data_IF_121598948144
#
_entry.id   IF_121598948144
#
_cell.length_a   1.000
_cell.length_b   1.000
_cell.length_c   1.000
_cell.angle_alpha   90.00
_cell.angle_beta   90.00
_cell.angle_gamma   90.00
#
_symmetry.space_group_name_H-M   'P 1'
#
loop_
_entity.id
_entity.type
_entity.pdbx_description
1 polymer ?
#
# COMPACT_ATOMS: atom_id res chain seq x y z
N UNK A 1 -6.98 -17.80 -20.34
CA UNK A 1 -6.79 -16.62 -19.72
C UNK A 1 -6.74 -16.67 -18.27
N UNK A 2 -5.41 -15.81 -17.69
CA UNK A 2 -5.10 -16.19 -15.98
C UNK A 2 -6.21 -15.64 -15.46
N UNK A 3 -6.94 -15.98 -14.42
CA UNK A 3 -7.59 -15.49 -13.19
C UNK A 3 -6.68 -14.89 -12.24
N UNK A 4 -6.69 -13.64 -11.65
CA UNK A 4 -6.09 -12.97 -10.42
C UNK A 4 -7.28 -12.29 -9.30
N UNK A 5 -7.37 -13.32 -8.16
CA UNK A 5 -7.94 -12.55 -7.13
C UNK A 5 -7.11 -11.75 -6.34
N UNK A 6 -8.26 -10.52 -6.40
CA UNK A 6 -7.03 -9.09 -5.38
C UNK A 6 -8.13 -9.22 -4.31
N UNK A 7 -8.10 -8.87 -3.66
CA UNK A 7 -8.51 -8.40 -2.01
C UNK A 7 -8.22 -7.47 -1.51
N UNK A 8 -9.03 -6.17 -1.35
CA UNK A 8 -9.39 -4.73 -1.20
C UNK A 8 -9.09 -4.21 -2.30
N UNK A 9 -9.85 -5.13 -3.41
CA UNK A 9 -9.73 -4.48 -4.86
C UNK A 9 -10.42 -2.62 -4.71
N UNK A 10 -10.97 -1.68 -3.76
CA UNK A 10 -11.35 -1.32 -3.30
C UNK A 10 -10.68 0.45 -2.66
N UNK A 11 -9.21 -0.68 -2.62
CA UNK A 11 -8.10 0.32 -2.03
C UNK A 11 -7.64 0.94 -3.18
N UNK A 12 -6.62 2.02 -3.03
CA UNK A 12 -5.29 2.75 -4.22
C UNK A 12 -4.65 1.80 -4.54
N UNK A 13 -4.30 0.56 -4.08
CA UNK A 13 -3.33 -0.39 -4.79
C UNK A 13 -4.47 -1.09 -5.69
N UNK A 14 -4.81 -1.98 -5.11
CA UNK A 14 -6.26 -2.69 -5.62
C UNK A 14 -7.14 -2.26 -6.78
N UNK A 15 -7.01 -0.95 -6.67
CA UNK A 15 -8.08 -0.35 -7.94
C UNK A 15 -6.51 -0.25 -9.09
N UNK A 16 -5.25 0.14 -8.49
CA UNK A 16 -4.62 0.39 -10.15
C UNK A 16 -4.12 -1.29 -10.18
N UNK A 17 -4.57 -1.87 -9.42
CA UNK A 17 -3.77 -3.28 -10.17
C UNK A 17 -4.86 -4.13 -10.75
N UNK A 18 -5.98 -3.87 -10.28
CA UNK A 18 -7.20 -4.55 -11.56
C UNK A 18 -6.94 -3.80 -12.71
N UNK A 19 -6.90 -2.60 -12.88
CA UNK A 19 -6.30 -1.70 -14.10
C UNK A 19 -5.45 -2.18 -14.95
N UNK A 20 -4.32 -2.57 -14.51
CA UNK A 20 -3.17 -3.29 -14.74
C UNK A 20 -3.47 -4.81 -15.77
N UNK A 21 -3.80 -5.87 -14.58
CA UNK A 21 -4.08 -6.95 -14.41
C UNK A 21 -5.26 -7.34 -16.01
N UNK A 22 -6.27 -6.23 -16.15
CA UNK A 22 -7.49 -6.03 -17.00
C UNK A 22 -6.95 -5.84 -18.70
N UNK A 23 -5.94 -5.25 -18.45
CA UNK A 23 -4.72 -4.38 -19.77
C UNK A 23 -4.35 -5.43 -19.98
N UNK A 24 -3.65 -6.59 -19.14
CA UNK A 24 -2.90 -7.74 -19.33
C UNK A 24 -3.55 -9.03 -19.83
N UNK A 25 -5.04 -9.09 -20.10
CA UNK A 25 -5.76 -9.54 -20.48
C UNK A 25 -6.23 -11.02 -19.53
N UNK A 26 -6.35 -10.65 -17.95
CA UNK A 26 -6.94 -11.41 -16.80
C UNK A 26 -8.32 -11.35 -17.33
N UNK A 27 -9.08 -12.44 -16.06
CA UNK A 27 -9.46 -12.51 -15.50
C UNK A 27 -9.60 -11.96 -14.33
N UNK A 28 -10.51 -10.79 -13.74
CA UNK A 28 -10.02 -10.24 -12.41
C UNK A 28 -11.24 -10.46 -11.55
N UNK A 29 -10.71 -11.25 -10.09
CA UNK A 29 -12.07 -11.40 -9.42
C UNK A 29 -11.64 -10.68 -8.08
N UNK A 30 -12.07 -9.50 -7.91
CA UNK A 30 -12.15 -8.61 -6.96
C UNK A 30 -13.11 -8.15 -5.82
N UNK A 31 -11.98 -8.58 -4.69
CA UNK A 31 -12.88 -8.82 -2.79
C UNK A 31 -12.99 -7.78 -2.13
N UNK A 32 -14.37 -7.46 -1.89
CA UNK A 32 -14.17 -6.54 -1.10
C UNK A 32 -14.91 -6.74 -0.32
N UNK A 33 -14.75 -5.98 1.16
CA UNK A 33 -15.77 -6.29 2.64
C UNK A 33 -17.06 -5.76 2.32
N UNK A 34 -18.19 -6.27 2.70
CA UNK A 34 -19.39 -6.01 2.74
C UNK A 34 -19.66 -4.70 3.42
N UNK A 35 -20.11 -3.38 2.78
CA UNK A 35 -20.07 -1.99 3.48
C UNK A 35 -21.91 -1.66 3.02
N UNK A 36 -22.23 -1.20 3.91
CA UNK A 36 -23.68 -0.40 4.00
C UNK A 36 -23.56 1.33 2.74
N UNK A 37 -22.16 1.35 2.65
CA UNK A 37 -21.81 2.83 2.02
C UNK A 37 -21.00 2.28 0.75
N UNK A 38 -21.68 2.66 -0.83
CA UNK A 38 -21.00 2.76 -1.37
C UNK A 38 -19.10 3.00 -1.93
N UNK A 39 -18.34 2.40 -1.87
CA UNK A 39 -17.02 2.51 -1.47
C UNK A 39 -15.95 2.02 -2.98
N UNK A 40 -17.14 2.00 -4.11
CA UNK A 40 -16.60 1.47 -5.21
C UNK A 40 -15.66 2.83 -6.36
N UNK A 41 -15.81 3.66 -5.75
CA UNK A 41 -15.49 5.15 -6.13
C UNK A 41 -14.11 4.85 -6.93
N UNK A 42 -13.28 4.36 -6.30
CA UNK A 42 -11.61 3.97 -7.58
C UNK A 42 -11.70 2.91 -8.68
N UNK A 43 -12.88 2.27 -8.42
CA UNK A 43 -12.86 1.04 -9.66
C UNK A 43 -14.29 1.40 -10.07
N UNK A 44 -15.01 2.32 -10.29
CA UNK A 44 -16.18 2.66 -10.94
C UNK A 44 -16.48 2.69 -12.58
N UNK A 45 -15.27 3.01 -13.21
CA UNK A 45 -14.93 2.63 -14.39
C UNK A 45 -14.38 1.41 -14.65
N UNK A 46 -14.43 0.90 -13.79
CA UNK A 46 -14.03 -1.29 -14.17
C UNK A 46 -15.41 -1.71 -14.56
N UNK A 47 -15.69 -1.39 -13.60
CA UNK A 47 -17.02 -2.57 -13.20
C UNK A 47 -17.76 -2.81 -14.42
N UNK A 48 -17.76 -1.89 -15.44
CA UNK A 48 -18.44 -2.56 -16.79
C UNK A 48 -17.96 -3.39 -17.59
N UNK A 49 -16.48 -3.71 -17.07
CA UNK A 49 -15.40 -4.58 -18.05
C UNK A 49 -15.71 -6.52 -17.50
N UNK A 50 -16.47 -6.46 -18.66
CA UNK A 50 -17.01 -8.08 -18.35
C UNK A 50 -16.18 -9.37 -17.55
N UNK A 51 -14.76 -8.77 -17.86
CA UNK A 51 -13.29 -9.46 -17.07
C UNK A 51 -13.27 -9.07 -15.72
N UNK A 52 -13.77 -8.45 -14.54
CA UNK A 52 -13.96 -7.90 -14.02
C UNK A 52 -15.10 -8.62 -12.88
N UNK A 53 -15.06 -9.25 -12.03
CA UNK A 53 -16.17 -10.11 -11.08
C UNK A 53 -15.76 -9.48 -10.11
N UNK A 54 -17.00 -8.72 -9.17
CA UNK A 54 -17.07 -8.27 -8.09
C UNK A 54 -17.25 -9.48 -7.03
N UNK A 55 -16.33 -9.51 -5.26
CA UNK A 55 -17.06 -10.97 -4.74
C UNK A 55 -17.38 -10.27 -3.32
N UNK A 56 -18.20 -10.02 -2.72
CA UNK A 56 -17.90 -10.47 -0.75
C UNK A 56 -16.87 -11.11 -0.61
N UNK A 57 -16.41 -10.78 0.32
CA UNK A 57 -15.28 -11.10 1.11
C UNK A 57 -14.82 -10.79 2.51
N UNK A 58 -15.00 -11.42 2.89
CA UNK A 58 -14.51 -11.26 4.84
C UNK A 58 -13.07 -12.15 5.02
N UNK A 59 -11.58 -11.43 4.87
CA UNK A 59 -10.71 -12.33 4.99
C UNK A 59 -10.19 -13.22 6.20
N UNK A 60 -11.21 -12.65 7.59
CA UNK A 60 -11.40 -12.82 8.59
C UNK A 60 -12.09 -13.97 8.82
N UNK A 61 -12.92 -14.63 7.97
CA UNK A 61 -14.15 -15.39 7.99
C UNK A 61 -13.00 -17.15 7.17
N UNK A 62 -12.45 -18.43 7.88
CA UNK A 62 -11.94 -19.30 6.73
C UNK A 62 -12.57 -19.77 5.89
N UNK A 63 -14.18 -19.44 5.95
CA UNK A 63 -14.80 -20.79 5.27
C UNK A 63 -15.17 -19.86 3.96
N UNK A 64 -15.07 -18.42 3.71
CA UNK A 64 -15.23 -17.11 3.00
C UNK A 64 -13.84 -17.66 2.21
N UNK A 65 -12.57 -17.74 2.97
CA UNK A 65 -11.51 -17.67 2.15
C UNK A 65 -10.91 -19.12 1.39
N UNK A 66 -11.68 -20.12 1.77
CA UNK A 66 -12.21 -21.42 1.33
C UNK A 66 -12.93 -21.30 -0.19
N UNK A 67 -14.11 -21.37 0.27
CA UNK A 67 -15.07 -21.02 -0.78
C UNK A 67 -14.42 -20.33 -1.76
N UNK A 68 -13.92 -19.22 -1.65
CA UNK A 68 -13.62 -18.57 -3.09
C UNK A 68 -11.91 -18.84 -3.76
N UNK A 69 -11.59 -19.43 -2.93
CA UNK A 69 -10.08 -20.11 -3.81
C UNK A 69 -11.14 -21.57 -4.53
N UNK A 70 -11.62 -22.58 -4.01
CA UNK A 70 -12.43 -23.44 -4.54
C UNK A 70 -13.44 -23.17 -5.68
N UNK A 71 -13.98 -21.71 -5.68
CA UNK A 71 -14.91 -21.60 -6.73
C UNK A 71 -14.38 -20.74 -7.65
N UNK A 72 -12.98 -20.34 -7.74
CA UNK A 72 -12.37 -19.35 -8.81
C UNK A 72 -10.86 -20.19 -9.02
N UNK A 73 -10.29 -21.40 -8.44
CA UNK A 73 -9.16 -21.72 -8.69
C UNK A 73 -8.46 -21.10 -9.60
N UNK A 74 -7.95 -19.62 -8.72
CA UNK A 74 -7.31 -18.56 -9.55
C UNK A 74 -5.31 -19.14 -9.68
N UNK A 75 -5.15 -18.70 -10.93
CA UNK A 75 -3.52 -18.84 -11.27
C UNK A 75 -2.87 -17.70 -10.01
N UNK A 76 -3.61 -16.40 -9.46
CA UNK A 76 -2.97 -15.61 -8.55
C UNK A 76 -3.81 -14.86 -8.05
N UNK A 77 -2.91 -15.06 -6.60
CA UNK A 77 -3.89 -14.40 -5.59
C UNK A 77 -2.92 -12.73 -4.76
N UNK A 78 -3.40 -11.74 -4.84
CA UNK A 78 -3.22 -10.47 -4.62
C UNK A 78 -3.71 -10.48 -3.32
N UNK A 79 -2.74 -10.75 -1.89
CA UNK A 79 -3.87 -10.12 -0.94
C UNK A 79 -3.23 -8.28 -0.25
N UNK A 80 -4.13 -7.63 -1.02
CA UNK A 80 -3.89 -6.20 -0.93
C UNK A 80 -5.42 -6.18 0.79
N UNK A 81 -5.84 -6.76 0.82
CA UNK A 81 -6.60 -6.44 2.45
C UNK A 81 -6.11 -6.36 3.43
N UNK A 82 -6.23 -5.36 4.27
CA UNK A 82 -5.44 -4.86 5.12
C UNK A 82 -6.47 -3.60 6.02
N UNK A 83 -5.90 -3.61 7.55
CA UNK A 83 -6.50 -2.54 7.99
C UNK A 83 -4.93 -1.85 8.56
N UNK A 84 -4.64 -0.93 7.05
CA UNK A 84 -3.51 -0.63 7.25
C UNK A 84 -2.65 1.00 7.88
N UNK A 85 -3.76 1.57 8.44
CA UNK A 85 -3.74 3.37 9.54
C UNK A 85 -2.98 2.78 10.13
N UNK A 86 -1.60 3.19 10.70
CA UNK A 86 -0.73 2.66 11.64
C UNK A 86 -1.52 3.02 12.88
N UNK A 87 -2.05 4.65 13.22
CA UNK A 87 -2.92 5.30 13.82
C UNK A 87 -3.96 4.25 15.30
N UNK A 88 -4.37 3.74 14.00
CA UNK A 88 -5.49 3.05 14.58
C UNK A 88 -5.13 1.51 15.09
N UNK A 89 -4.14 1.05 14.52
CA UNK A 89 -3.49 -0.08 15.53
C UNK A 89 -3.48 -0.36 16.90
N UNK A 90 -3.10 1.15 16.92
CA UNK A 90 -2.93 1.48 18.85
C UNK A 90 -3.90 1.62 19.25
N UNK A 91 -5.31 1.89 18.56
CA UNK A 91 -6.35 1.49 19.27
C UNK A 91 -7.44 0.34 19.09
N UNK A 92 -7.37 -0.14 17.99
CA UNK A 92 -7.87 -1.36 17.36
C UNK A 92 -6.69 -2.74 17.32
N UNK A 93 -5.25 -3.43 18.05
CA UNK A 93 -4.77 -4.11 17.72
C UNK A 93 -5.16 -5.22 17.72
N UNK A 94 -6.31 -5.57 18.11
CA UNK A 94 -6.43 -7.16 18.26
C UNK A 94 -7.45 -7.06 16.63
N UNK A 95 -8.64 -6.25 16.13
CA UNK A 95 -8.60 -6.28 15.02
C UNK A 95 -7.72 -6.20 13.54
N UNK A 96 -6.69 -5.46 14.29
CA UNK A 96 -5.57 -5.21 12.92
C UNK A 96 -4.72 -6.73 13.19
N UNK A 97 -4.59 -7.55 14.43
CA UNK A 97 -3.51 -8.53 13.74
C UNK A 97 -4.79 -9.71 13.24
N UNK A 98 -5.94 -9.60 13.36
CA UNK A 98 -7.21 -10.78 13.15
C UNK A 98 -6.98 -10.27 11.44
N UNK A 99 -6.79 -9.53 10.82
CA UNK A 99 -7.16 -9.03 9.67
C UNK A 99 -5.47 -9.41 8.73
N UNK A 100 -4.71 -8.54 9.59
CA UNK A 100 -3.26 -8.45 9.16
C UNK A 100 -2.51 -9.65 9.04
N UNK A 101 -3.09 -10.68 9.75
CA UNK A 101 -2.37 -11.85 10.18
C UNK A 101 -2.56 -12.95 9.83
N UNK A 102 -4.07 -13.08 10.90
CA UNK A 102 -4.78 -14.46 10.77
C UNK A 102 -5.60 -14.46 9.66
N UNK A 103 -5.97 -13.41 8.87
CA UNK A 103 -6.59 -13.68 7.75
C UNK A 103 -5.45 -14.21 6.64
N UNK A 104 -4.42 -13.53 6.43
CA UNK A 104 -3.33 -13.93 5.69
C UNK A 104 -3.19 -15.63 5.79
N UNK A 105 -3.24 -15.98 7.32
CA UNK A 105 -3.23 -17.32 7.43
C UNK A 105 -4.58 -18.11 6.75
N UNK A 106 -5.21 -17.47 7.11
CA UNK A 106 -7.19 -18.32 5.83
C UNK A 106 -6.56 -18.26 4.92
N UNK A 107 -5.98 -17.27 3.74
CA UNK A 107 -5.87 -17.51 2.51
C UNK A 107 -4.73 -18.47 2.20
N UNK A 108 -3.61 -18.27 3.14
CA UNK A 108 -2.70 -19.44 3.27
C UNK A 108 -2.84 -20.53 2.88
N UNK A 109 -3.86 -21.33 3.83
CA UNK A 109 -4.20 -22.74 4.07
C UNK A 109 -5.63 -22.46 3.16
N UNK A 110 -5.91 -21.90 2.91
CA UNK A 110 -6.83 -22.30 1.69
C UNK A 110 -6.36 -22.73 0.44
N UNK A 111 -5.12 -21.92 -0.06
CA UNK A 111 -4.44 -22.32 -1.38
C UNK A 111 -3.95 -23.28 -0.55
N UNK A 112 -3.57 -24.08 0.38
CA UNK A 112 -2.54 -25.16 0.40
C UNK A 112 -3.14 -25.86 0.19
N UNK A 113 -4.93 -25.56 0.51
CA UNK A 113 -5.44 -27.47 0.70
C UNK A 113 -6.01 -27.32 -0.71
N UNK A 114 -6.44 -26.10 -1.40
CA UNK A 114 -7.44 -26.24 -2.25
C UNK A 114 -7.11 -25.95 -3.75
N UNK A 115 -5.73 -25.45 -3.74
CA UNK A 115 -5.08 -25.08 -5.04
C UNK A 115 -3.91 -24.57 -5.18
N UNK A 116 -3.12 -25.54 -4.76
CA UNK A 116 -1.47 -25.06 -3.89
C UNK A 116 -0.70 -24.89 -5.44
N UNK A 117 -0.91 -24.68 -6.31
CA UNK A 117 -0.24 -24.26 -7.89
C UNK A 117 -0.76 -22.71 -7.64
N UNK A 118 -1.53 -22.00 -7.10
CA UNK A 118 -1.88 -21.10 -7.31
C UNK A 118 -0.50 -19.82 -6.25
N UNK A 119 -0.17 -18.87 -7.30
CA UNK A 119 0.94 -18.14 -6.77
C UNK A 119 0.61 -16.84 -5.86
N UNK A 120 0.85 -16.64 -5.09
CA UNK A 120 0.15 -15.85 -3.95
C UNK A 120 1.17 -15.02 -3.37
N UNK A 121 0.86 -13.75 -3.59
CA UNK A 121 1.34 -12.28 -3.64
C UNK A 121 0.63 -11.59 -2.31
N UNK A 122 1.97 -10.96 -0.54
CA UNK A 122 1.27 -10.30 0.20
C UNK A 122 1.78 -9.07 0.07
N UNK A 123 1.07 -8.12 0.65
CA UNK A 123 1.65 -6.67 0.53
C UNK A 123 1.99 -6.73 2.10
N UNK A 124 3.32 -6.72 2.07
CA UNK A 124 3.99 -6.54 3.44
C UNK A 124 4.72 -4.84 3.08
N UNK A 125 5.48 -4.35 4.50
CA UNK A 125 5.39 -2.65 4.25
C UNK A 125 7.11 -2.61 5.61
N UNK A 126 7.44 -1.33 5.14
CA UNK A 126 8.32 -0.90 5.58
C UNK A 126 8.47 -0.55 6.93
N UNK A 127 7.28 -0.25 7.49
CA UNK A 127 6.84 -0.61 9.14
C UNK A 127 7.42 -1.60 9.66
N UNK A 128 7.95 -2.51 9.21
CA UNK A 128 8.34 -3.96 9.90
C UNK A 128 9.75 -3.33 10.24
N UNK A 129 10.32 -2.44 9.47
CA UNK A 129 11.89 -2.16 10.13
C UNK A 129 11.67 -1.34 11.12
N UNK A 130 10.85 -0.31 11.18
CA UNK A 130 10.75 0.12 12.97
C UNK A 130 12.03 1.17 12.82
N UNK A 131 12.63 1.35 13.57
CA UNK A 131 13.41 1.69 13.64
C UNK A 131 15.31 1.22 13.28
N UNK A 132 15.60 0.51 12.68
CA UNK A 132 16.59 -0.21 12.30
C UNK A 132 16.50 -0.18 10.92
N UNK A 133 18.08 -0.02 10.67
CA UNK A 133 18.80 0.29 9.45
C UNK A 133 20.30 -0.70 8.97
N UNK A 134 20.03 -0.63 7.83
CA UNK A 134 22.00 -0.94 7.65
C UNK A 134 22.51 0.48 6.97
N UNK A 135 23.90 0.85 7.70
CA UNK A 135 24.56 1.71 6.91
C UNK A 135 25.75 1.18 5.87
N UNK A 136 25.61 2.01 4.58
CA UNK A 136 26.49 1.78 4.02
C UNK A 136 28.00 2.19 4.73
N UNK A 137 29.20 1.91 3.57
CA UNK A 137 30.45 3.06 3.12
C UNK A 137 30.41 4.14 3.59
N UNK A 138 29.23 5.03 3.16
CA UNK A 138 29.55 6.29 2.82
C UNK A 138 28.41 6.99 3.97
N UNK A 139 28.50 6.15 4.90
CA UNK A 139 27.42 6.10 6.35
C UNK A 139 25.93 6.48 5.78
N UNK A 140 25.26 6.43 4.77
CA UNK A 140 23.93 6.22 4.23
C UNK A 140 23.09 5.42 4.88
N UNK A 141 22.02 5.73 5.52
CA UNK A 141 21.35 4.64 6.44
C UNK A 141 20.13 3.76 5.07
N UNK A 142 19.73 3.24 5.07
CA UNK A 142 19.10 2.34 4.36
C UNK A 142 17.80 1.41 5.01
N UNK A 143 17.17 0.71 4.32
CA UNK A 143 16.28 -0.71 4.85
C UNK A 143 16.33 -2.09 3.28
N UNK A 144 16.80 -3.18 3.62
CA UNK A 144 16.67 -3.88 2.36
C UNK A 144 16.46 -5.12 3.16
N UNK A 145 16.56 -6.45 2.18
CA UNK A 145 15.71 -7.79 2.22
C UNK A 145 16.55 -8.33 3.27
N UNK A 146 17.62 -7.80 3.77
CA UNK A 146 18.43 -8.15 5.07
C UNK A 146 18.40 -7.42 6.22
N UNK A 147 18.08 -6.55 6.46
CA UNK A 147 17.55 -5.53 7.59
C UNK A 147 16.56 -6.07 8.44
N UNK A 148 17.24 -6.28 9.60
CA UNK A 148 16.40 -6.76 10.94
C UNK A 148 14.97 -6.23 11.09
N UNK A 149 14.05 -6.84 11.26
CA UNK A 149 12.66 -6.34 11.29
C UNK A 149 12.82 -6.33 12.97
N UNK A 150 12.34 -5.15 13.34
CA UNK A 150 11.71 -4.13 14.54
C UNK A 150 10.83 -3.24 14.80
N UNK A 151 9.74 -3.63 14.37
CA UNK A 151 8.37 -2.66 14.38
C UNK A 151 8.25 -2.00 15.78
N UNK A 152 7.44 -0.58 14.97
CA UNK A 152 7.34 -0.07 16.33
C UNK A 152 5.51 0.04 16.48
N UNK A 153 4.94 -0.53 16.19
CA UNK A 153 3.47 -0.14 16.10
C UNK A 153 3.10 -2.04 16.24
N UNK A 154 1.64 -2.02 16.22
CA UNK A 154 0.94 -3.16 16.78
C UNK A 154 0.52 -3.84 14.94
N UNK A 155 0.25 -2.65 13.99
CA UNK A 155 0.03 -2.91 12.92
C UNK A 155 1.67 -3.34 11.78
N UNK A 156 3.10 -2.95 12.36
CA UNK A 156 4.17 -3.31 12.30
C UNK A 156 4.43 -4.78 12.29
N UNK A 157 3.61 -4.94 13.76
CA UNK A 157 4.01 -6.63 14.17
C UNK A 157 3.11 -7.44 13.62
N UNK A 158 1.80 -6.95 13.60
CA UNK A 158 1.20 -7.52 12.52
C UNK A 158 1.57 -8.00 11.05
N UNK A 159 1.99 -7.30 10.51
CA UNK A 159 2.24 -7.44 8.77
C UNK A 159 3.80 -8.41 9.02
N UNK A 160 4.75 -8.39 9.88
CA UNK A 160 6.30 -8.79 10.27
C UNK A 160 5.71 -10.46 10.56
N UNK A 161 4.53 -10.67 11.40
CA UNK A 161 4.30 -11.67 11.54
C UNK A 161 3.46 -12.76 10.26
N UNK A 162 2.93 -11.77 9.34
CA UNK A 162 2.09 -12.38 7.96
C UNK A 162 3.33 -12.69 7.06
N UNK A 163 4.28 -11.85 6.85
CA UNK A 163 5.67 -12.15 6.43
C UNK A 163 5.95 -13.00 6.88
N UNK A 164 6.67 -12.97 8.11
CA UNK A 164 7.22 -14.69 8.10
C UNK A 164 6.30 -15.82 8.01
N UNK A 165 5.18 -16.03 7.91
CA UNK A 165 4.08 -16.90 7.91
C UNK A 165 3.86 -17.32 6.07
N UNK A 166 4.10 -15.91 5.50
CA UNK A 166 4.46 -16.17 3.75
C UNK A 166 5.90 -16.79 3.54
N UNK A 167 6.43 -16.95 4.22
CA UNK A 167 7.87 -17.62 4.44
C UNK A 167 7.80 -18.77 4.65
N UNK A 168 7.12 -18.85 5.43
CA UNK A 168 7.05 -20.42 6.17
C UNK A 168 6.64 -21.22 5.09
N UNK A 169 5.33 -20.74 4.85
CA UNK A 169 4.39 -21.21 3.51
C UNK A 169 5.04 -21.74 2.33
N UNK A 170 6.33 -20.95 1.95
CA UNK A 170 7.05 -21.09 0.56
C UNK A 170 7.96 -22.76 0.62
N UNK A 171 8.73 -22.26 2.29
CA UNK A 171 10.18 -23.19 3.14
C UNK A 171 9.18 -24.34 2.84
N UNK A 172 8.57 -24.63 3.74
CA UNK A 172 7.57 -25.63 4.56
C UNK A 172 6.87 -26.57 3.58
N UNK A 173 5.56 -25.98 2.62
CA UNK A 173 5.11 -26.75 1.81
C UNK A 173 5.35 -26.31 0.63
N UNK A 174 6.20 -25.75 0.05
CA UNK A 174 6.98 -25.57 -1.24
C UNK A 174 5.57 -24.44 -2.17
N UNK A 175 4.94 -23.56 -1.52
CA UNK A 175 3.67 -22.64 -2.21
C UNK A 175 4.87 -21.73 -2.75
N UNK A 176 4.12 -21.04 -3.92
CA UNK A 176 4.84 -20.01 -4.71
C UNK A 176 4.23 -19.11 -3.62
N UNK A 177 4.98 -18.25 -2.97
CA UNK A 177 4.44 -17.50 -1.78
C UNK A 177 5.66 -16.09 -1.59
N UNK A 178 5.00 -15.31 -2.17
CA UNK A 178 6.22 -13.92 -2.14
C UNK A 178 5.82 -12.57 -1.25
N UNK A 179 6.42 -11.62 -1.15
CA UNK A 179 6.01 -10.69 -0.35
C UNK A 179 7.07 -9.71 -0.74
N UNK A 180 5.55 -8.46 -1.10
CA UNK A 180 6.66 -7.20 -1.15
C UNK A 180 6.99 -6.46 0.08
N UNK A 181 8.17 -5.79 0.35
CA UNK A 181 8.56 -4.86 1.82
C UNK A 181 8.45 -3.45 1.08
N UNK A 182 6.53 -3.07 1.04
CA UNK A 182 6.28 -2.26 0.09
C UNK A 182 7.06 -0.54 0.98
N UNK A 183 7.14 0.14 0.65
CA UNK A 183 7.48 1.62 1.54
C UNK A 183 6.21 2.49 0.99
N UNK A 184 6.67 3.63 1.67
CA UNK A 184 5.16 4.39 1.07
C UNK A 184 4.85 5.05 -0.30
N UNK A 185 3.70 4.55 -0.34
CA UNK A 185 3.39 5.43 -1.89
C UNK A 185 2.30 5.70 -1.99
N UNK A 186 1.69 6.87 -2.57
CA UNK A 186 0.67 7.53 -2.88
C UNK A 186 0.22 8.24 -4.16
N UNK A 187 -1.04 7.76 -4.12
CA UNK A 187 -1.68 8.96 -5.82
C UNK A 187 -2.80 9.40 -5.11
N UNK A 188 -3.32 10.18 -6.19
CA UNK A 188 -4.72 10.40 -6.07
C UNK A 188 -5.72 9.50 -5.81
N UNK A 189 -5.41 8.53 -6.03
CA UNK A 189 -6.10 7.38 -4.74
C UNK A 189 -6.22 7.15 -3.59
N UNK A 190 -5.07 7.85 -2.74
CA UNK A 190 -4.75 7.53 -1.50
C UNK A 190 -5.78 8.09 -0.32
N UNK A 191 -5.88 6.88 0.87
CA UNK A 191 -6.91 7.28 1.16
C UNK A 191 -6.72 8.38 2.15
N UNK A 192 -8.03 9.77 2.58
CA UNK A 192 -7.77 10.73 3.09
C UNK A 192 -7.19 11.03 3.97
N UNK A 193 -7.21 10.03 5.07
CA UNK A 193 -7.05 10.07 5.97
C UNK A 193 -5.01 10.21 6.39
N UNK A 194 -4.13 9.62 5.22
CA UNK A 194 -3.38 9.53 4.59
C UNK A 194 -2.50 11.18 5.19
N UNK A 195 -1.43 11.21 5.33
CA UNK A 195 -0.92 12.80 5.59
C UNK A 195 -0.61 13.42 4.13
N UNK A 196 -0.34 13.02 3.20
CA UNK A 196 -0.23 13.04 1.89
C UNK A 196 -0.92 13.82 1.06
N UNK A 197 -2.47 12.72 1.46
CA UNK A 197 -3.88 13.20 0.85
C UNK A 197 -4.31 14.17 1.76
N UNK A 198 -4.16 14.01 2.96
CA UNK A 198 -4.77 15.46 3.63
C UNK A 198 -4.09 16.52 3.73
N UNK A 199 -2.68 16.57 3.07
CA UNK A 199 -2.28 18.07 2.33
C UNK A 199 -2.98 18.16 1.29
N UNK A 200 -2.93 17.42 0.55
CA UNK A 200 -3.48 17.82 -1.07
C UNK A 200 -4.94 18.05 -1.00
N UNK A 201 -5.85 17.34 -0.44
CA UNK A 201 -6.86 17.76 0.09
C UNK A 201 -7.23 19.35 0.47
N UNK A 202 -6.20 19.08 1.63
CA UNK A 202 -6.49 20.53 2.13
C UNK A 202 -6.12 21.90 1.06
N UNK A 203 -5.01 21.50 0.41
CA UNK A 203 -4.87 22.24 -1.30
C UNK A 203 -6.22 22.74 -1.92
N UNK A 204 -6.57 21.66 -2.06
CA UNK A 204 -8.12 21.79 -3.50
C UNK A 204 -9.16 22.35 -2.96
N UNK A 205 -9.10 22.67 -1.29
CA UNK A 205 -10.55 22.86 -0.64
C UNK A 205 -9.94 24.48 -0.82
N UNK A 206 -8.35 24.78 -0.10
CA UNK A 206 -8.24 26.16 0.32
C UNK A 206 -8.01 27.21 -1.54
N UNK A 207 -7.86 26.25 -2.48
CA UNK A 207 -8.17 27.11 -3.73
C UNK A 207 -9.44 27.02 -3.69
N UNK A 208 -10.47 26.58 -4.08
CA UNK A 208 -11.43 26.42 -4.58
C UNK A 208 -12.62 27.15 -3.29
N UNK A 209 -11.81 27.91 -2.15
CA UNK A 209 -12.69 28.92 -1.64
C UNK A 209 -13.55 28.25 0.03
N UNK A 210 -13.10 26.27 -0.03
CA UNK A 210 -13.62 26.05 0.75
C UNK A 210 -13.54 26.15 2.11
N UNK A 211 -12.33 26.48 2.61
CA UNK A 211 -11.64 26.94 4.08
C UNK A 211 -10.95 27.75 3.96
N UNK A 212 -10.81 28.50 4.86
CA UNK A 212 -10.07 29.34 5.31
C UNK A 212 -9.27 29.08 6.85
N UNK A 213 -9.49 27.81 7.32
CA UNK A 213 -8.63 27.40 8.84
C UNK A 213 -7.03 26.74 8.52
N UNK A 214 -6.48 26.41 9.28
CA UNK A 214 -4.59 26.03 9.12
C UNK A 214 -5.19 24.70 8.80
N UNK A 215 -4.37 24.18 8.34
CA UNK A 215 -3.79 22.71 7.99
C UNK A 215 -3.03 21.99 8.88
N UNK A 216 -3.76 21.51 10.09
CA UNK A 216 -3.15 20.78 11.06
C UNK A 216 -2.12 19.48 10.59
N UNK A 217 -0.91 19.76 11.08
CA UNK A 217 -0.16 18.51 10.96
C UNK A 217 0.76 17.90 12.19
N UNK A 218 1.06 16.69 12.34
CA UNK A 218 1.72 16.16 13.33
C UNK A 218 3.21 16.46 13.03
N UNK A 219 4.44 15.78 13.42
CA UNK A 219 5.65 15.55 12.87
C UNK A 219 6.25 15.86 11.15
N UNK A 220 6.92 17.04 11.54
CA UNK A 220 6.90 17.49 10.00
C UNK A 220 8.29 17.40 9.37
N UNK A 221 9.28 16.67 10.30
CA UNK A 221 10.43 16.28 10.49
C UNK A 221 10.64 14.48 10.12
N UNK A 222 9.91 13.64 10.50
CA UNK A 222 9.58 12.53 9.72
C UNK A 222 9.77 13.03 8.56
N UNK A 223 10.99 11.59 7.82
CA UNK A 223 11.31 11.26 6.54
C UNK A 223 10.68 9.87 6.37
N UNK A 224 10.79 9.71 4.69
CA UNK A 224 9.62 8.83 4.27
C UNK A 224 10.42 8.46 2.70
N UNK A 225 10.49 7.23 2.01
CA UNK A 225 10.85 7.33 0.73
C UNK A 225 8.96 7.35 -0.10
N UNK A 226 8.66 8.07 -0.52
CA UNK A 226 8.08 8.05 -1.60
C UNK A 226 7.98 7.87 -2.99
N UNK A 227 6.84 6.39 -3.15
CA UNK A 227 6.96 6.37 -4.81
C UNK A 227 5.49 6.35 -5.30
N UNK A 228 4.89 6.55 -6.52
CA UNK A 228 3.85 6.19 -6.83
C UNK A 228 3.36 5.19 -7.52
N UNK A 229 1.81 4.75 -7.06
CA UNK A 229 1.07 3.75 -6.57
C UNK A 229 0.86 2.57 -7.86
N UNK A 230 1.32 3.50 -8.97
CA UNK A 230 1.21 2.65 -10.22
C UNK A 230 2.67 1.89 -10.49
N UNK A 231 4.06 2.57 -10.10
CA UNK A 231 4.97 1.65 -9.99
C UNK A 231 5.21 0.50 -9.40
N UNK A 232 4.17 0.64 -7.87
CA UNK A 232 4.21 -0.28 -6.87
C UNK A 232 3.50 -1.32 -7.54
N UNK A 233 2.11 -1.00 -7.98
CA UNK A 233 1.49 -2.40 -8.23
C UNK A 233 2.07 -2.89 -9.65
N UNK A 234 2.99 -2.15 -10.53
CA UNK A 234 3.28 -2.89 -11.08
C UNK A 234 4.42 -3.98 -10.82
N UNK A 235 5.63 -3.96 -9.84
CA UNK A 235 6.48 -4.46 -8.86
C UNK A 235 5.64 -6.13 -8.49
N UNK A 236 4.28 -5.53 -7.92
CA UNK A 236 3.50 -6.88 -7.72
C UNK A 236 3.31 -7.72 -8.77
N UNK A 237 2.81 -7.61 -9.70
CA UNK A 237 2.89 -8.28 -10.99
C UNK A 237 4.06 -8.96 -11.26
N UNK A 238 5.41 -8.47 -11.57
CA UNK A 238 6.73 -8.79 -11.92
C UNK A 238 6.45 -9.76 -10.87
N UNK A 239 6.95 -9.59 -9.21
CA UNK A 239 6.71 -10.81 -8.66
C UNK A 239 5.98 -11.98 -8.48
N UNK A 240 4.99 -11.86 -9.29
CA UNK A 240 4.18 -13.48 -9.55
C UNK A 240 4.27 -13.96 -10.48
N UNK A 241 5.29 -13.28 -11.69
CA UNK A 241 5.28 -13.55 -13.07
C UNK A 241 7.20 -13.95 -12.73
N UNK A 242 8.08 -13.83 -11.72
CA UNK A 242 8.87 -14.46 -11.53
C UNK A 242 9.23 -15.83 -11.52
N UNK A 243 10.30 -17.01 -12.37
CA UNK A 243 10.43 -18.17 -11.82
C UNK A 243 10.73 -18.99 -10.00
N UNK A 244 11.23 -17.71 -9.61
CA UNK A 244 11.29 -17.94 -7.89
C UNK A 244 10.64 -17.34 -7.39
N UNK A 245 10.01 -17.50 -6.62
CA UNK A 245 9.19 -16.90 -5.21
C UNK A 245 10.41 -16.38 -3.88
N UNK A 246 10.36 -14.97 -4.20
CA UNK A 246 11.02 -14.35 -3.25
C UNK A 246 10.35 -13.18 -2.95
N UNK A 247 11.29 -12.38 -1.87
CA UNK A 247 10.90 -10.76 -0.95
C UNK A 247 11.96 -10.04 -1.59
N UNK A 248 10.67 -9.07 -1.90
CA UNK A 248 11.45 -7.56 -3.06
C UNK A 248 11.34 -6.36 -1.28
N UNK A 249 11.97 -5.72 -1.14
CA UNK A 249 12.00 -4.26 -0.82
C UNK A 249 11.25 -3.65 -2.31
N UNK A 250 9.88 -3.22 -2.12
CA UNK A 250 9.98 -2.38 -3.49
C UNK A 250 9.89 -0.21 -2.60
N UNK A 251 10.95 0.14 -3.11
CA UNK A 251 10.85 1.71 -2.55
C UNK A 251 11.52 2.56 -4.03
N UNK A 252 11.80 4.21 -3.87
CA UNK A 252 12.78 4.62 -4.89
C UNK A 252 13.93 5.19 -4.60
N UNK A 253 14.09 4.54 -3.38
CA UNK A 253 15.50 4.75 -2.78
C UNK A 253 16.42 5.90 -2.46
N UNK A 254 14.75 6.91 -2.44
CA UNK A 254 15.20 8.19 -1.84
C UNK A 254 14.03 8.62 -0.92
N UNK A 255 14.63 9.72 -0.42
CA UNK A 255 13.33 9.91 1.35
C UNK A 255 13.63 11.40 1.40
N UNK A 256 12.43 11.61 1.33
CA UNK A 256 11.94 13.42 1.71
C UNK A 256 10.79 13.29 2.98
N UNK A 257 11.18 14.33 3.65
CA UNK A 257 10.65 14.74 4.76
C UNK A 257 8.96 15.44 4.86
N UNK A 258 8.02 15.18 5.56
CA UNK A 258 6.77 15.92 5.64
C UNK A 258 6.84 17.12 4.94
N UNK A 259 7.68 17.81 5.97
CA UNK A 259 8.07 18.87 5.43
C UNK A 259 8.19 19.40 3.91
N UNK A 260 8.85 18.92 3.12
CA UNK A 260 9.43 18.44 2.13
C UNK A 260 8.75 18.35 0.84
N UNK A 261 7.65 17.36 0.82
CA UNK A 261 6.14 16.84 0.74
C UNK A 261 5.22 18.42 0.92
N UNK A 262 5.17 18.82 2.00
CA UNK A 262 4.49 20.57 2.54
C UNK A 262 4.71 21.54 1.80
N UNK A 263 6.19 21.67 1.59
CA UNK A 263 7.03 22.90 0.47
C UNK A 263 6.70 22.51 -0.85
N UNK A 264 6.95 21.02 -1.13
CA UNK A 264 6.09 21.22 -2.83
C UNK A 264 4.99 21.51 -2.84
N UNK A 265 4.05 20.83 -2.46
CA UNK A 265 2.26 20.80 -2.60
C UNK A 265 1.98 21.77 -2.48
N UNK A 266 2.40 23.39 -1.70
CA UNK A 266 2.15 24.49 -1.83
C UNK A 266 2.91 25.16 -2.84
N UNK A 267 4.06 25.37 -2.69
CA UNK A 267 4.83 25.68 -4.32
C UNK A 267 4.29 25.33 -5.79
N UNK A 268 3.44 23.86 -5.86
CA UNK A 268 2.90 23.71 -6.92
C UNK A 268 1.73 25.05 -7.16
N UNK A 269 0.85 25.03 -6.54
CA UNK A 269 0.25 26.84 -6.41
C UNK A 269 0.28 28.06 -6.30
N UNK A 270 1.59 28.59 -6.00
CA UNK A 270 2.24 29.01 -5.86
C UNK A 270 1.61 30.31 -4.33
N UNK A 271 1.79 29.50 -3.64
CA UNK A 271 1.36 29.80 -2.21
C UNK A 271 2.66 29.50 -1.51
N UNK A 272 2.74 30.13 -0.29
CA UNK A 272 3.21 29.67 0.85
C UNK A 272 2.92 29.20 2.03
N UNK A 273 3.40 28.02 2.03
CA UNK A 273 2.64 27.02 3.36
C UNK A 273 2.74 27.72 4.81
N UNK A 274 3.84 28.27 5.18
CA UNK A 274 3.67 28.95 6.23
C UNK A 274 2.43 29.92 6.69
N UNK A 275 1.47 30.50 6.07
CA UNK A 275 0.53 30.93 6.32
C UNK A 275 -0.77 30.49 6.31
N UNK A 276 -0.85 29.14 6.64
CA UNK A 276 -1.84 28.01 6.28
C UNK A 276 -1.39 26.81 7.24
N UNK A 277 -0.10 26.36 7.36
CA UNK A 277 -0.03 24.87 8.23
C UNK A 277 0.27 25.13 9.45
N UNK A 278 -0.48 24.44 10.44
CA UNK A 278 0.50 24.78 11.66
C UNK A 278 0.60 23.45 12.35
N UNK A 279 1.68 23.01 13.49
CA UNK A 279 2.04 21.97 14.38
C UNK A 279 1.12 21.99 15.64
N UNK A 280 0.40 20.28 15.10
CA UNK A 280 -0.35 19.84 16.37
C UNK A 280 0.57 18.96 16.71
N UNK A 281 0.41 18.82 17.80
CA UNK A 281 1.27 17.63 18.82
C UNK A 281 0.18 16.75 19.65
N UNK A 282 -1.17 16.71 19.22
CA UNK A 282 -1.88 15.55 18.99
C UNK A 282 -2.09 14.54 18.28
N UNK A 283 -1.40 15.31 17.21
CA UNK A 283 -1.44 14.42 16.35
C UNK A 283 -0.43 13.81 15.83
N UNK A 284 0.84 13.58 16.91
CA UNK A 284 2.09 13.13 16.78
C UNK A 284 1.83 11.47 17.38
N UNK A 285 2.47 10.27 16.78
CA UNK A 285 2.72 8.74 17.24
C UNK A 285 3.16 8.65 18.84
N UNK A 286 2.70 7.62 19.11
CA UNK A 286 3.17 7.04 20.67
C UNK A 286 4.77 6.66 20.24
N UNK A 287 4.59 6.48 18.94
CA UNK A 287 6.04 5.59 18.59
C UNK A 287 6.49 5.83 17.27
N UNK A 288 7.28 6.69 16.76
CA UNK A 288 7.48 7.23 15.69
C UNK A 288 8.65 6.55 14.95
N UNK A 289 8.44 6.21 13.83
CA UNK A 289 9.34 5.83 12.87
C UNK A 289 10.13 7.11 12.39
N UNK A 290 11.10 7.63 12.54
CA UNK A 290 11.25 9.30 12.05
C UNK A 290 12.15 9.11 10.77
N UNK A 291 12.84 7.67 10.00
CA UNK A 291 13.68 7.79 8.83
C UNK A 291 12.94 6.40 8.33
N UNK A 292 13.09 6.61 6.83
CA UNK A 292 12.94 5.34 6.20
C UNK A 292 13.20 5.52 4.74
N UNK A 293 14.48 4.92 4.04
CA UNK A 293 14.38 5.07 3.07
C UNK A 293 14.91 3.63 2.46
N UNK A 294 14.52 3.28 1.80
CA UNK A 294 14.46 1.45 0.88
C UNK A 294 16.02 1.50 0.11
N UNK A 295 16.20 -0.56 -0.21
CA UNK A 295 16.95 0.11 -1.56
C UNK A 295 16.24 -0.84 -1.93
N UNK A 296 16.44 -0.57 -3.36
CA UNK A 296 15.60 -1.68 -4.57
C UNK A 296 16.44 -2.33 -5.34
N UNK A 297 17.78 -2.42 -4.51
CA UNK A 297 18.70 -3.33 -5.51
C UNK A 297 18.36 -5.06 -6.26
N UNK A 298 17.72 -5.31 -5.18
CA UNK A 298 17.21 -6.54 -5.28
C UNK A 298 16.71 -6.95 -6.32
N UNK A 299 15.61 -5.55 -6.27
CA UNK A 299 14.02 -5.61 -7.21
C UNK A 299 14.41 -4.95 -8.11
N UNK A 300 15.53 -4.58 -8.66
CA UNK A 300 16.25 -4.17 -10.09
C UNK A 300 16.66 -5.00 -10.46
N UNK A 301 17.73 -6.34 -9.93
CA UNK A 301 18.45 -6.70 -10.48
C UNK A 301 17.71 -8.20 -10.92
N UNK A 302 16.65 -8.59 -9.77
CA UNK A 302 15.92 -10.24 -9.77
C UNK A 302 14.60 -9.71 -11.07
N UNK A 303 13.60 -8.69 -10.92
CA UNK A 303 12.68 -8.40 -11.65
C UNK A 303 12.76 -7.19 -12.78
N UNK A 304 14.08 -6.45 -13.16
CA UNK A 304 14.29 -5.57 -14.21
C UNK A 304 12.61 -4.58 -13.28
N UNK A 305 12.94 -4.28 -12.23
CA UNK A 305 11.69 -3.18 -11.83
C UNK A 305 12.49 -2.24 -10.97
N UNK A 306 12.05 -1.13 -11.74
CA UNK A 306 12.12 0.40 -11.00
C UNK A 306 11.00 1.24 -11.10
N UNK A 307 11.59 2.82 -10.02
CA UNK A 307 10.24 3.64 -10.24
C UNK A 307 10.58 4.51 -11.48
N UNK A 308 9.10 4.58 -12.11
CA UNK A 308 9.47 6.02 -13.19
C UNK A 308 8.94 6.85 -13.07
N UNK A 309 7.76 7.16 -11.91
CA UNK A 309 7.47 8.52 -11.57
C UNK A 309 7.91 8.83 -10.33
N UNK A 310 8.62 10.59 -10.70
CA UNK A 310 9.15 11.12 -10.03
C UNK A 310 8.99 11.63 -8.45
N UNK A 311 9.33 11.65 -7.38
CA UNK A 311 8.75 12.48 -5.78
C UNK A 311 7.66 13.85 -6.95
N UNK A 312 8.60 14.68 -6.99
CA UNK A 312 7.80 16.19 -7.87
C UNK A 312 6.56 16.03 -8.75
N UNK A 313 6.57 14.89 -9.76
CA UNK A 313 5.22 14.20 -10.36
C UNK A 313 4.15 13.94 -9.87
N UNK A 314 4.60 13.40 -8.58
CA UNK A 314 3.74 12.85 -7.94
C UNK A 314 2.79 13.55 -6.85
N UNK A 315 3.87 14.38 -6.53
CA UNK A 315 3.29 15.77 -5.79
C UNK A 315 2.27 16.65 -6.51
N UNK A 316 2.84 16.68 -7.75
CA UNK A 316 2.26 18.06 -8.52
C UNK A 316 0.64 17.02 -8.92
N UNK A 317 0.81 15.97 -9.76
CA UNK A 317 -0.50 15.09 -9.83
C UNK A 317 -1.35 15.15 -8.98
N UNK A 318 -0.71 14.84 -7.48
CA UNK A 318 -2.08 14.70 -6.19
C UNK A 318 -2.52 15.91 -6.06
N UNK A 319 -1.78 17.02 -6.19
CA UNK A 319 -2.37 18.24 -5.93
C UNK A 319 -3.08 18.73 -7.01
N UNK A 320 -2.83 18.38 -8.23
CA UNK A 320 -3.62 19.10 -9.30
C UNK A 320 -5.10 18.28 -9.51
N UNK A 321 -4.69 16.64 -8.89
CA UNK A 321 -6.10 16.15 -9.15
C UNK A 321 -7.29 16.36 -8.19
N UNK A 322 -6.81 16.77 -6.58
CA UNK A 322 -7.69 17.23 -5.63
C UNK A 322 -7.62 18.97 -6.20
N UNK A 323 -7.34 19.84 -6.63
CA UNK A 323 -7.32 20.94 -6.68
C UNK A 323 -8.66 20.76 -8.01
N UNK A 324 -8.53 19.57 -8.85
CA UNK A 324 -10.05 19.77 -9.82
C UNK A 324 -10.96 19.53 -9.94
N UNK A 325 -10.90 18.21 -8.78
CA UNK A 325 -12.18 17.66 -7.78
C UNK A 325 -12.87 18.32 -6.94
N UNK A 326 -12.31 19.37 -6.53
CA UNK A 326 -13.11 20.41 -5.51
C UNK A 326 -13.71 21.43 -6.54
N UNK A 327 -13.18 21.73 -7.81
CA UNK A 327 -13.96 22.07 -8.84
C UNK A 327 -15.44 21.74 -9.03
N UNK A 328 -15.25 20.76 -9.18
CA UNK A 328 -17.52 19.87 -9.14
C UNK A 328 -17.89 19.45 -9.03
N UNK A 329 -17.81 20.33 -7.60
CA UNK A 329 -18.77 20.02 -6.25
C UNK A 329 -19.88 21.10 -5.96
N UNK A 330 -19.82 22.42 -7.22
CA UNK A 330 -20.55 23.44 -7.31
C UNK A 330 -21.15 23.07 -7.82
#
# INVERSE_FOLDING_TARGET
>A
MKKAIITGITGQDGSYLAELLLDKDYQVIGCHRRSSINNFERVKDLIKNPRLILEEFDITDPSCCSQLINKYRPDEVYNLAAQSHVGTSFKQPSTTFEIDTIGVINLLESIKSVSADTKFYQASTSEMFGRNYTTDASGIKFQDENTELLPQSPYGIAKMASHRMVQIYREAYGLYACSGILFNHESPRRGENFVTRKITKYIGSLINGRTTDSLKLGNLNASRDWGHAKDYVYAMYLMLQADIADDFVICTGSTYSVLDFVKKAFQTVNLNYKDHVEIDQELFRPAEVSYLRGSNSKARLALGWEPTISFDDLVKEMVMHDTEQEKIVL
#
